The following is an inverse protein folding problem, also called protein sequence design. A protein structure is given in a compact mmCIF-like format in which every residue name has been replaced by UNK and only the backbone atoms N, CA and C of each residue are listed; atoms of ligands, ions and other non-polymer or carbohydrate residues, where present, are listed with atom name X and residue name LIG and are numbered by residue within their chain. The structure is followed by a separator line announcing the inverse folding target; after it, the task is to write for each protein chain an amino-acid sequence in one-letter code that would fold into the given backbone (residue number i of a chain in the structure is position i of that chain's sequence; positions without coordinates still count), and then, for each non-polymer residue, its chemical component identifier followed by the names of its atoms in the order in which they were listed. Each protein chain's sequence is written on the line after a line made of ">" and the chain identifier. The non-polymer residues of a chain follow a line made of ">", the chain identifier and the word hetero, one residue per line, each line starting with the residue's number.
data_IF_835536423201
#
_entry.id   IF_835536423201
#
_cell.length_a   1.000
_cell.length_b   1.000
_cell.length_c   1.000
_cell.angle_alpha   90.00
_cell.angle_beta   90.00
_cell.angle_gamma   90.00
#
_symmetry.space_group_name_H-M   'P 1'
#
loop_
_entity.id
_entity.type
_entity.pdbx_description
1 polymer ?
#
# COMPACT_ATOMS: atom_id res chain seq x y z
N UNK A 1 -8.11 68.05 -27.12
CA UNK A 1 -9.06 67.16 -26.43
C UNK A 1 -9.46 65.89 -27.05
N UNK A 2 -8.89 64.74 -26.82
CA UNK A 2 -9.18 63.74 -27.96
C UNK A 2 -9.25 62.25 -26.64
N UNK A 3 -10.63 62.20 -26.94
CA UNK A 3 -11.21 60.54 -26.33
C UNK A 3 -10.01 59.43 -26.53
N UNK A 4 -10.53 59.10 -25.28
CA UNK A 4 -9.38 57.34 -24.94
C UNK A 4 -10.63 56.17 -24.79
N UNK A 5 -10.92 55.54 -25.45
CA UNK A 5 -12.31 54.25 -25.24
C UNK A 5 -10.73 53.61 -25.00
N UNK A 6 -10.59 53.14 -24.06
CA UNK A 6 -10.10 51.88 -23.04
C UNK A 6 -11.53 50.86 -23.48
N UNK A 7 -10.58 49.68 -24.14
CA UNK A 7 -11.71 48.56 -24.61
C UNK A 7 -10.82 47.66 -23.37
N UNK A 8 -11.71 47.22 -22.41
CA UNK A 8 -11.27 45.98 -21.45
C UNK A 8 -11.13 44.67 -22.20
N UNK A 9 -10.19 44.00 -22.89
CA UNK A 9 -10.34 42.67 -23.13
C UNK A 9 -10.55 41.82 -21.44
N UNK A 10 -11.90 41.44 -20.87
CA UNK A 10 -11.65 40.82 -20.22
C UNK A 10 -10.91 39.80 -20.71
N UNK A 11 -9.80 39.32 -19.82
CA UNK A 11 -9.63 37.81 -19.60
C UNK A 11 -9.81 36.82 -19.23
N UNK A 12 -10.29 35.66 -19.83
CA UNK A 12 -11.33 34.84 -19.24
C UNK A 12 -10.44 34.39 -17.91
N UNK A 13 -11.69 34.56 -16.77
CA UNK A 13 -10.81 33.50 -15.49
C UNK A 13 -10.58 31.73 -15.76
N UNK A 14 -9.65 31.58 -15.25
CA UNK A 14 -9.34 30.37 -15.24
C UNK A 14 -10.38 29.46 -15.04
N UNK A 15 -10.81 28.68 -15.51
CA UNK A 15 -11.52 27.42 -14.54
C UNK A 15 -11.51 27.18 -13.39
N UNK A 16 -12.61 26.77 -12.23
CA UNK A 16 -12.38 26.54 -11.46
C UNK A 16 -11.12 25.22 -11.21
N UNK A 17 -10.15 24.92 -10.74
CA UNK A 17 -9.28 23.87 -10.90
C UNK A 17 -10.63 22.07 -10.33
N UNK A 18 -10.84 21.82 -11.64
CA UNK A 18 -11.24 20.57 -11.20
C UNK A 18 -10.98 19.53 -10.25
N UNK A 19 -11.67 19.25 -8.97
CA UNK A 19 -11.28 18.62 -8.07
C UNK A 19 -10.85 16.88 -8.79
N UNK A 20 -10.05 16.27 -7.70
CA UNK A 20 -9.21 15.12 -8.37
C UNK A 20 -10.24 14.40 -9.08
N UNK A 21 -11.46 14.24 -8.95
CA UNK A 21 -12.92 12.91 -8.88
C UNK A 21 -13.45 13.91 -10.43
N UNK A 22 -13.44 14.91 -10.63
CA UNK A 22 -13.20 15.63 -11.94
C UNK A 22 -14.95 15.21 -11.81
N UNK A 23 -15.14 14.74 -13.31
CA UNK A 23 -16.44 14.85 -14.11
C UNK A 23 -17.42 13.02 -13.48
N UNK A 24 -16.75 12.73 -12.23
CA UNK A 24 -16.97 11.19 -11.96
C UNK A 24 -17.91 11.78 -10.67
N UNK A 25 -17.97 13.13 -10.27
CA UNK A 25 -18.75 13.49 -9.12
C UNK A 25 -20.17 13.76 -9.68
N UNK A 26 -20.61 14.06 -11.29
CA UNK A 26 -21.54 14.25 -11.75
C UNK A 26 -22.55 12.76 -12.26
N UNK A 27 -21.86 11.59 -12.06
CA UNK A 27 -22.43 10.35 -12.40
C UNK A 27 -23.76 10.45 -10.87
N UNK A 28 -24.98 10.20 -12.29
CA UNK A 28 -25.86 10.29 -11.30
C UNK A 28 -26.27 9.40 -10.36
N UNK A 29 -26.95 9.16 -9.25
CA UNK A 29 -27.02 8.26 -8.24
C UNK A 29 -28.09 7.21 -8.87
N UNK A 30 -29.15 7.69 -9.78
CA UNK A 30 -29.73 6.57 -10.60
C UNK A 30 -29.14 5.54 -11.57
N UNK A 31 -28.47 5.92 -12.37
CA UNK A 31 -27.52 5.26 -12.35
C UNK A 31 -26.24 4.10 -12.00
N UNK A 32 -25.88 4.34 -10.71
CA UNK A 32 -25.45 4.13 -9.84
C UNK A 32 -26.20 2.49 -9.16
N UNK A 33 -27.48 2.98 -8.58
CA UNK A 33 -28.60 2.13 -7.99
C UNK A 33 -29.11 1.34 -9.74
N UNK A 34 -29.21 1.13 -10.63
CA UNK A 34 -29.67 0.44 -11.54
C UNK A 34 -28.42 -0.40 -11.77
N UNK A 35 -27.28 0.14 -11.83
CA UNK A 35 -26.12 -1.26 -12.39
C UNK A 35 -26.22 -1.80 -10.75
N UNK A 36 -25.50 -1.16 -9.72
CA UNK A 36 -26.18 -2.50 -8.79
C UNK A 36 -27.20 -3.13 -8.19
N UNK A 37 -28.26 -3.19 -8.73
CA UNK A 37 -29.64 -3.72 -8.85
C UNK A 37 -29.14 -4.85 -10.37
N UNK A 38 -28.59 -4.21 -11.54
CA UNK A 38 -28.31 -5.48 -12.89
C UNK A 38 -27.26 -6.18 -12.01
N UNK A 39 -26.24 -6.27 -11.00
CA UNK A 39 -25.23 -6.95 -11.35
C UNK A 39 -25.82 -7.76 -9.85
N UNK A 40 -26.68 -7.32 -9.06
CA UNK A 40 -27.03 -8.09 -7.38
C UNK A 40 -27.74 -9.36 -8.62
N UNK A 41 -29.22 -8.83 -9.30
CA UNK A 41 -29.96 -9.96 -9.70
C UNK A 41 -29.20 -11.04 -10.44
N UNK A 42 -28.01 -10.92 -10.76
CA UNK A 42 -27.72 -12.13 -11.98
C UNK A 42 -26.70 -13.36 -10.47
N UNK A 43 -26.54 -12.92 -9.36
CA UNK A 43 -26.19 -13.50 -8.11
C UNK A 43 -26.91 -14.22 -7.27
N UNK A 44 -28.45 -13.30 -7.08
CA UNK A 44 -29.16 -14.25 -5.86
C UNK A 44 -30.60 -14.37 -7.03
N UNK A 45 -31.49 -15.50 -6.47
CA UNK A 45 -32.61 -15.38 -6.83
C UNK A 45 -33.84 -15.06 -5.95
N UNK A 46 -33.04 -14.27 -4.75
CA UNK A 46 -33.99 -13.37 -4.22
C UNK A 46 -34.43 -12.02 -4.23
N UNK A 47 -35.98 -11.46 -3.75
CA UNK A 47 -37.13 -10.47 -4.32
C UNK A 47 -36.16 -9.43 -3.38
N UNK A 48 -35.60 -8.23 -3.91
CA UNK A 48 -34.93 -7.45 -3.77
C UNK A 48 -35.42 -6.18 -4.32
N UNK A 49 -36.19 -5.41 -4.05
CA UNK A 49 -37.29 -3.94 -5.00
C UNK A 49 -36.57 -2.81 -5.34
N UNK A 50 -35.34 -2.72 -3.98
CA UNK A 50 -34.83 -1.15 -4.38
C UNK A 50 -33.34 -1.40 -4.01
N UNK A 51 -32.86 0.12 -4.06
CA UNK A 51 -31.25 0.29 -3.57
C UNK A 51 -30.68 1.61 -3.88
N UNK A 52 -30.22 1.97 -2.54
CA UNK A 52 -30.10 3.45 -2.38
C UNK A 52 -28.92 3.56 -2.39
N UNK A 53 -27.85 5.02 -3.15
CA UNK A 53 -26.47 5.43 -2.46
C UNK A 53 -26.69 6.14 -0.68
N UNK A 54 -26.08 5.23 -0.04
CA UNK A 54 -25.97 5.69 1.45
C UNK A 54 -25.44 6.59 1.81
N UNK A 55 -24.22 6.49 1.04
CA UNK A 55 -22.92 7.92 1.02
C UNK A 55 -21.84 7.83 0.17
N UNK A 56 -21.43 8.51 -0.22
CA UNK A 56 -19.93 8.80 -1.29
C UNK A 56 -18.85 9.10 -0.41
N UNK A 57 -18.12 8.67 -1.08
CA UNK A 57 -16.28 9.15 -0.11
C UNK A 57 -15.27 8.97 -1.29
N UNK A 58 -14.79 10.33 -1.32
CA UNK A 58 -13.32 10.44 -2.51
C UNK A 58 -12.30 10.29 -1.40
N UNK A 59 -11.66 9.00 -2.04
CA UNK A 59 -10.35 8.39 -1.97
C UNK A 59 -9.14 9.06 -2.57
N UNK A 60 -8.10 8.61 -2.55
CA UNK A 60 -7.24 9.02 -3.37
C UNK A 60 -6.66 8.48 -4.29
N UNK A 61 -7.84 7.46 -4.82
CA UNK A 61 -7.39 6.96 -6.23
C UNK A 61 -9.25 6.93 -6.85
N UNK A 62 -9.93 6.27 -6.05
CA UNK A 62 -11.13 5.71 -6.09
C UNK A 62 -12.34 6.96 -5.91
N UNK A 63 -13.09 7.36 -6.41
CA UNK A 63 -14.57 7.71 -6.10
C UNK A 63 -15.69 6.45 -5.66
N UNK A 64 -15.95 5.93 -4.13
CA UNK A 64 -16.02 4.99 -3.73
C UNK A 64 -18.07 5.46 -3.28
N UNK A 65 -18.87 4.73 -3.73
CA UNK A 65 -20.48 4.76 -3.61
C UNK A 65 -20.86 3.53 -3.27
N UNK A 66 -21.15 3.73 -1.86
CA UNK A 66 -21.90 2.73 -0.94
C UNK A 66 -23.40 2.65 -1.59
N UNK A 67 -24.01 1.45 -1.72
CA UNK A 67 -24.92 1.22 -2.45
C UNK A 67 -25.61 0.44 -0.96
N UNK A 68 -27.10 0.73 -0.34
CA UNK A 68 -27.31 -0.37 0.23
C UNK A 68 -28.89 -0.72 -0.27
N UNK A 69 -28.84 -2.12 -0.70
CA UNK A 69 -30.77 -2.71 -0.82
C UNK A 69 -31.62 -2.28 0.24
N UNK A 70 -32.90 -2.56 -0.15
CA UNK A 70 -33.80 -2.67 0.51
C UNK A 70 -33.75 -3.75 1.98
N UNK A 71 -33.21 -5.07 1.61
CA UNK A 71 -32.78 -5.62 2.66
C UNK A 71 -31.78 -6.15 3.58
N UNK A 72 -30.90 -4.72 3.51
CA UNK A 72 -30.01 -4.28 4.38
C UNK A 72 -28.36 -5.00 3.89
N UNK A 73 -27.99 -5.49 2.62
CA UNK A 73 -27.15 -6.01 2.30
C UNK A 73 -26.70 -4.97 1.33
N UNK A 74 -24.95 -4.66 1.57
CA UNK A 74 -24.59 -3.54 0.80
C UNK A 74 -23.41 -3.50 0.02
N UNK A 75 -23.45 -2.88 -1.58
CA UNK A 75 -22.40 -3.43 -2.44
C UNK A 75 -21.95 -2.02 -2.49
N UNK A 76 -20.28 -1.77 -2.70
CA UNK A 76 -19.38 -0.34 -3.11
C UNK A 76 -19.26 -0.90 -4.45
N UNK A 77 -19.27 0.43 -5.14
CA UNK A 77 -19.32 0.80 -6.29
C UNK A 77 -17.97 2.01 -6.45
N UNK A 78 -16.74 1.09 -7.11
CA UNK A 78 -15.48 1.84 -6.77
C UNK A 78 -15.17 2.53 -8.25
N UNK A 79 -15.09 3.73 -8.57
CA UNK A 79 -15.12 4.67 -9.86
C UNK A 79 -13.21 5.36 -9.54
N UNK A 80 -12.64 4.35 -10.67
CA UNK A 80 -10.86 4.99 -10.32
C UNK A 80 -10.82 6.46 -11.07
N UNK A 81 -9.78 6.96 -9.96
CA UNK A 81 -10.27 8.33 -10.64
C UNK A 81 -8.99 8.48 -11.99
N UNK A 82 -8.17 7.97 -12.12
CA UNK A 82 -7.36 7.66 -13.12
C UNK A 82 -8.37 7.41 -14.34
N UNK A 83 -9.28 6.71 -14.22
CA UNK A 83 -9.98 6.00 -15.64
C UNK A 83 -11.42 7.42 -15.55
N UNK A 84 -10.83 8.38 -14.82
CA UNK A 84 -12.22 9.60 -15.42
C UNK A 84 -12.75 9.89 -16.82
N UNK A 85 -13.84 9.86 -17.27
CA UNK A 85 -14.32 10.09 -18.86
C UNK A 85 -13.36 10.96 -19.17
N UNK A 86 -12.39 10.55 -20.79
CA UNK A 86 -11.38 10.89 -21.54
C UNK A 86 -9.90 10.63 -20.83
N UNK A 87 -9.67 10.23 -19.55
CA UNK A 87 -8.37 10.25 -19.12
C UNK A 87 -8.15 8.27 -18.47
N UNK A 88 -8.78 7.61 -19.07
CA UNK A 88 -8.50 6.02 -18.84
C UNK A 88 -7.60 5.67 -19.96
N UNK A 89 -6.09 5.57 -19.42
CA UNK A 89 -4.77 4.78 -20.21
C UNK A 89 -5.05 3.71 -20.10
N UNK A 90 -4.50 2.89 -21.16
CA UNK A 90 -4.50 1.36 -21.36
C UNK A 90 -3.29 0.65 -20.04
N UNK A 91 -2.86 1.32 -19.71
CA UNK A 91 -1.93 1.06 -18.24
C UNK A 91 -3.01 0.78 -17.39
N UNK A 92 -3.51 2.03 -17.55
CA UNK A 92 -5.24 2.03 -16.18
C UNK A 92 -5.95 0.64 -16.38
N UNK A 93 -6.36 0.70 -17.36
CA UNK A 93 -7.21 -0.48 -17.53
C UNK A 93 -6.30 -2.16 -16.99
N UNK A 94 -5.13 -2.05 -17.60
CA UNK A 94 -4.28 -3.06 -17.01
C UNK A 94 -4.33 -3.45 -15.75
N UNK A 95 -3.80 -2.25 -15.29
CA UNK A 95 -3.74 -1.54 -13.35
C UNK A 95 -5.02 -2.52 -13.30
N UNK A 96 -6.11 -1.64 -13.03
CA UNK A 96 -7.71 -2.17 -12.92
C UNK A 96 -8.26 -4.12 -13.01
N UNK A 97 -7.80 -4.42 -14.48
CA UNK A 97 -7.95 -6.00 -14.17
C UNK A 97 -6.99 -6.55 -13.69
N UNK A 98 -5.30 -6.44 -13.32
CA UNK A 98 -4.60 -7.01 -12.74
C UNK A 98 -4.96 -7.27 -11.32
N UNK A 99 -5.61 -5.91 -10.49
CA UNK A 99 -6.14 -5.85 -9.03
C UNK A 99 -7.18 -6.83 -9.27
N UNK A 100 -8.42 -6.79 -9.97
CA UNK A 100 -9.60 -7.34 -9.84
C UNK A 100 -9.00 -8.89 -10.08
N UNK A 101 -8.36 -9.24 -11.29
CA UNK A 101 -8.02 -10.88 -10.98
C UNK A 101 -7.00 -11.46 -9.60
N UNK A 102 -6.06 -10.79 -9.45
CA UNK A 102 -5.10 -10.66 -7.92
C UNK A 102 -6.23 -11.06 -6.88
N UNK A 103 -7.43 -10.05 -6.60
CA UNK A 103 -8.54 -10.65 -5.76
C UNK A 103 -9.33 -11.90 -5.93
N UNK A 104 -9.26 -11.86 -7.20
CA UNK A 104 -9.94 -13.41 -6.90
C UNK A 104 -9.02 -14.34 -6.90
N UNK A 105 -8.11 -14.30 -7.29
CA UNK A 105 -6.93 -15.33 -7.27
C UNK A 105 -6.89 -15.93 -5.49
N UNK A 106 -6.94 -14.56 -5.21
CA UNK A 106 -6.51 -14.29 -3.68
C UNK A 106 -7.74 -15.25 -2.71
N UNK A 107 -8.82 -15.19 -3.15
CA UNK A 107 -10.58 -14.90 -2.84
C UNK A 107 -10.60 -16.59 -2.74
N UNK A 108 -10.30 -17.13 -3.66
CA UNK A 108 -10.40 -18.47 -4.43
C UNK A 108 -10.04 -19.62 -3.20
N UNK A 109 -8.33 -19.28 -2.90
CA UNK A 109 -7.04 -19.88 -2.63
C UNK A 109 -7.16 -19.41 -0.89
N UNK A 110 -7.71 -18.51 -0.49
CA UNK A 110 -7.09 -18.22 0.96
C UNK A 110 -8.32 -17.58 1.57
N UNK A 111 -8.75 -18.22 3.00
CA UNK A 111 -10.14 -18.22 4.00
C UNK A 111 -9.50 -16.89 4.27
N UNK A 112 -9.27 -15.67 4.09
CA UNK A 112 -8.81 -14.44 4.00
C UNK A 112 -10.21 -13.38 3.92
N UNK A 113 -10.57 -12.76 5.17
CA UNK A 113 -11.60 -11.82 5.14
C UNK A 113 -11.36 -10.47 4.09
N UNK A 114 -11.98 -10.56 3.19
CA UNK A 114 -11.46 -9.23 2.01
C UNK A 114 -12.87 -9.41 1.22
N UNK A 115 -12.99 -8.01 0.75
CA UNK A 115 -14.34 -7.50 -0.25
C UNK A 115 -13.92 -8.68 -1.56
N UNK A 116 -15.45 -9.29 -1.66
CA UNK A 116 -15.63 -10.28 -3.33
C UNK A 116 -16.22 -9.18 -4.35
N UNK A 117 -14.73 -9.52 -5.11
CA UNK A 117 -15.26 -8.96 -6.88
C UNK A 117 -16.78 -9.15 -7.29
N UNK A 118 -17.51 -8.60 -7.24
CA UNK A 118 -19.17 -9.46 -8.32
C UNK A 118 -19.32 -8.91 -9.57
N UNK A 119 -18.79 -7.60 -9.89
CA UNK A 119 -18.67 -7.08 -11.15
C UNK A 119 -17.65 -6.28 -11.49
N UNK A 120 -17.23 -6.40 -12.79
CA UNK A 120 -16.04 -4.67 -12.93
C UNK A 120 -16.37 -5.10 -14.87
N UNK A 121 -16.02 -3.29 -14.94
CA UNK A 121 -15.87 -2.99 -16.40
C UNK A 121 -14.54 -2.02 -16.72
N UNK A 122 -13.81 -2.34 -17.66
CA UNK A 122 -12.80 -1.47 -18.25
C UNK A 122 -13.39 -0.69 -19.36
N UNK A 123 -14.31 -0.83 -19.75
CA UNK A 123 -14.76 0.46 -20.86
C UNK A 123 -15.85 0.98 -20.31
N UNK A 124 -15.91 2.11 -20.85
CA UNK A 124 -16.59 3.54 -20.97
C UNK A 124 -18.27 3.13 -21.63
N UNK A 125 -18.49 1.97 -22.65
CA UNK A 125 -19.35 1.69 -22.66
C UNK A 125 -20.29 0.85 -22.01
N UNK A 126 -20.94 1.87 -21.09
CA UNK A 126 -21.98 0.99 -19.95
C UNK A 126 -22.66 2.47 -19.54
N UNK A 127 -23.93 1.87 -18.46
CA UNK A 127 -24.51 3.15 -17.67
C UNK A 127 -24.02 4.03 -17.13
N UNK A 128 -22.46 4.07 -16.78
CA UNK A 128 -21.85 5.11 -16.09
C UNK A 128 -21.21 5.87 -16.73
N UNK A 129 -20.73 5.37 -17.91
CA UNK A 129 -20.32 6.15 -19.03
C UNK A 129 -18.53 5.89 -18.44
N UNK A 130 -17.84 4.89 -17.73
CA UNK A 130 -16.53 5.14 -16.97
C UNK A 130 -16.31 3.79 -16.52
N UNK A 131 -15.37 3.36 -16.17
CA UNK A 131 -14.53 2.11 -15.79
C UNK A 131 -15.68 1.98 -14.33
N UNK A 132 -15.58 0.62 -13.92
CA UNK A 132 -16.10 1.03 -12.55
C UNK A 132 -15.64 -0.74 -11.89
N UNK A 133 -15.38 -1.06 -10.57
CA UNK A 133 -15.27 -2.33 -9.40
C UNK A 133 -16.22 -2.49 -8.84
N UNK A 134 -17.22 -3.88 -8.44
CA UNK A 134 -18.65 -3.74 -7.56
C UNK A 134 -17.97 -4.77 -6.99
N UNK A 135 -17.97 -4.29 -5.31
CA UNK A 135 -17.13 -5.40 -4.08
C UNK A 135 -18.24 -5.14 -3.51
N UNK A 136 -18.03 -6.46 -2.56
CA UNK A 136 -18.76 -6.53 -1.07
C UNK A 136 -18.49 -5.35 -0.30
N UNK A 137 -19.78 -4.36 0.73
CA UNK A 137 -19.13 -4.34 1.37
C UNK A 137 -18.84 -5.41 2.79
N UNK A 138 -17.63 -4.67 3.28
CA UNK A 138 -17.20 -5.10 4.80
C UNK A 138 -17.66 -4.74 5.89
N UNK A 139 -18.19 -5.08 6.95
CA UNK A 139 -19.02 -4.44 8.25
C UNK A 139 -17.82 -4.34 9.08
N UNK A 140 -18.22 -3.33 10.04
CA UNK A 140 -17.45 -3.48 11.19
C UNK A 140 -17.03 -2.12 11.45
N UNK A 141 -15.65 -1.73 12.24
CA UNK A 141 -15.41 -0.53 12.18
C UNK A 141 -13.95 -0.42 11.83
N UNK A 142 -13.11 0.90 11.95
CA UNK A 142 -12.10 0.53 11.09
C UNK A 142 -10.62 0.49 12.18
N UNK A 143 -9.84 -0.04 12.42
CA UNK A 143 -8.92 -0.11 13.26
C UNK A 143 -8.29 1.06 13.74
N UNK A 144 -7.99 2.08 12.82
CA UNK A 144 -7.92 3.47 13.07
C UNK A 144 -8.95 4.37 13.50
N UNK A 145 -10.22 3.76 14.24
CA UNK A 145 -11.18 4.22 15.00
C UNK A 145 -11.15 4.02 16.35
N UNK A 146 -10.76 2.46 16.32
CA UNK A 146 -10.85 1.81 17.75
C UNK A 146 -9.84 1.81 18.74
N UNK A 147 -8.39 1.74 17.45
CA UNK A 147 -7.23 1.57 18.47
C UNK A 147 -7.16 2.62 19.10
N UNK A 148 -7.80 4.32 19.94
CA UNK A 148 -7.66 4.65 20.70
C UNK A 148 -8.82 5.35 21.49
N UNK A 149 -10.01 4.57 21.25
CA UNK A 149 -11.42 4.42 21.54
C UNK A 149 -11.35 3.65 22.99
N UNK A 150 -11.23 4.29 24.18
CA UNK A 150 -11.63 3.90 25.59
C UNK A 150 -12.72 3.96 26.03
N UNK A 151 -13.68 3.90 24.64
CA UNK A 151 -15.31 3.58 25.27
C UNK A 151 -15.58 2.13 25.14
N UNK A 152 -16.68 2.28 26.08
CA UNK A 152 -17.08 0.70 25.59
C UNK A 152 -16.87 -0.46 26.88
N UNK A 153 -17.35 -1.63 26.63
CA UNK A 153 -16.87 -2.20 28.20
C UNK A 153 -15.47 -3.25 28.09
N UNK A 154 -15.23 -3.14 27.01
CA UNK A 154 -13.60 -3.74 27.21
C UNK A 154 -12.27 -2.81 27.49
N UNK A 155 -11.14 -2.49 27.91
CA UNK A 155 -9.96 -1.72 28.20
C UNK A 155 -9.69 -1.85 26.91
N UNK A 156 -8.68 -0.20 26.64
CA UNK A 156 -8.24 -0.30 25.48
C UNK A 156 -6.68 -1.07 25.06
N UNK A 157 -6.03 -1.78 26.09
CA UNK A 157 -5.13 -2.97 25.94
C UNK A 157 -5.77 -4.06 25.80
N UNK A 158 -6.86 -4.54 25.93
CA UNK A 158 -7.61 -5.25 25.75
C UNK A 158 -7.94 -5.77 24.56
N UNK A 159 -8.42 -4.33 23.84
CA UNK A 159 -8.99 -4.13 22.54
C UNK A 159 -7.55 -4.06 21.46
N UNK A 160 -6.71 -3.31 22.02
CA UNK A 160 -5.28 -3.26 20.82
C UNK A 160 -4.74 -4.98 20.71
N UNK A 161 -4.84 -5.59 21.61
CA UNK A 161 -4.18 -7.38 21.84
C UNK A 161 -4.96 -7.40 21.10
N UNK A 162 -6.20 -7.90 21.18
CA UNK A 162 -7.28 -8.34 20.32
C UNK A 162 -6.85 -8.12 18.82
N UNK A 163 -7.06 -7.14 18.71
CA UNK A 163 -6.94 -6.46 17.08
C UNK A 163 -5.75 -7.34 16.60
N UNK A 164 -4.73 -7.02 17.29
CA UNK A 164 -3.16 -7.48 16.95
C UNK A 164 -3.21 -8.91 16.63
N UNK A 165 -3.79 -9.32 17.40
CA UNK A 165 -3.95 -11.28 17.73
C UNK A 165 -4.72 -11.58 16.26
N UNK A 166 -5.66 -10.93 16.11
CA UNK A 166 -6.58 -11.63 14.80
C UNK A 166 -6.05 -10.75 13.62
N UNK A 167 -5.40 -9.96 13.34
CA UNK A 167 -4.60 -9.65 12.26
C UNK A 167 -3.28 -10.44 12.36
N UNK A 168 -2.93 -10.83 12.92
CA UNK A 168 -1.76 -11.70 12.97
C UNK A 168 -2.11 -13.51 12.67
N UNK A 169 -3.26 -13.54 12.76
CA UNK A 169 -4.33 -14.89 12.22
C UNK A 169 -4.42 -14.63 11.08
N UNK A 170 -5.20 -13.66 10.22
CA UNK A 170 -5.57 -13.26 9.34
C UNK A 170 -4.20 -13.22 8.22
N UNK A 171 -3.26 -12.67 8.65
CA UNK A 171 -1.70 -12.15 7.74
C UNK A 171 -1.25 -13.71 7.80
N UNK A 172 -1.62 -14.45 8.89
CA UNK A 172 -1.02 -15.87 8.56
C UNK A 172 -1.22 -17.09 7.33
N UNK A 173 -2.47 -16.78 6.96
CA UNK A 173 -3.61 -17.37 6.32
C UNK A 173 -2.81 -16.90 4.70
N UNK A 174 -2.17 -16.11 4.20
CA UNK A 174 -1.24 -15.78 3.07
C UNK A 174 -0.20 -16.70 3.48
N UNK A 175 0.00 -17.54 4.12
CA UNK A 175 1.58 -18.60 4.09
C UNK A 175 1.43 -19.21 3.23
N UNK A 176 0.85 -19.78 2.54
CA UNK A 176 0.42 -21.10 1.84
C UNK A 176 0.40 -20.56 -0.05
N UNK A 177 0.76 -19.44 0.08
CA UNK A 177 1.27 -18.46 -1.33
C UNK A 177 2.30 -18.42 -1.51
N UNK A 178 3.30 -18.85 -2.64
CA UNK A 178 4.49 -18.96 -2.93
C UNK A 178 4.49 -18.65 -4.69
N UNK A 179 5.20 -17.74 -5.32
CA UNK A 179 5.45 -17.38 -6.73
C UNK A 179 6.65 -17.20 -6.99
N UNK A 180 7.47 -17.74 -8.24
CA UNK A 180 8.75 -17.15 -9.15
C UNK A 180 9.22 -16.29 -9.05
N UNK A 181 8.08 -14.62 -8.80
CA UNK A 181 8.49 -13.59 -9.73
C UNK A 181 7.68 -12.57 -8.33
N UNK A 182 8.21 -11.02 -8.73
CA UNK A 182 7.23 -10.28 -7.90
C UNK A 182 6.88 -9.63 -9.18
N UNK A 183 5.48 -9.36 -9.39
CA UNK A 183 5.18 -9.12 -9.67
C UNK A 183 3.31 -9.16 -9.56
N UNK A 184 2.34 -9.19 -10.64
CA UNK A 184 0.59 -8.87 -10.39
C UNK A 184 0.33 -10.01 -10.75
N UNK A 185 -0.59 -10.49 -11.09
CA UNK A 185 -1.37 -11.94 -11.68
C UNK A 185 -2.59 -11.26 -12.53
N UNK A 186 -2.52 -11.68 -13.80
CA UNK A 186 -3.50 -11.45 -15.12
C UNK A 186 -3.87 -12.47 -15.81
N UNK A 187 -4.28 -12.44 -16.46
CA UNK A 187 -4.52 -13.15 -18.03
C UNK A 187 -3.49 -13.29 -19.01
N UNK A 188 -3.27 -14.79 -19.30
CA UNK A 188 -2.75 -14.33 -20.10
C UNK A 188 -3.34 -14.23 -22.50
N UNK A 189 -2.67 -13.87 -23.08
CA UNK A 189 -3.48 -14.34 -24.28
C UNK A 189 -3.94 -15.57 -24.50
N UNK A 190 -4.31 -16.76 -24.01
CA UNK A 190 -4.57 -17.81 -23.85
C UNK A 190 -6.06 -17.84 -22.66
N UNK A 191 -5.93 -17.17 -21.69
CA UNK A 191 -6.64 -16.36 -20.72
C UNK A 191 -6.36 -16.97 -19.36
N UNK A 192 -5.30 -17.83 -19.67
CA UNK A 192 -4.50 -18.20 -18.23
C UNK A 192 -3.77 -17.56 -17.37
N UNK A 193 -3.68 -17.40 -16.13
CA UNK A 193 -2.76 -16.30 -14.95
C UNK A 193 -1.73 -16.71 -15.14
N UNK A 194 -0.54 -15.62 -15.55
CA UNK A 194 0.88 -15.39 -15.43
C UNK A 194 0.82 -14.11 -14.43
N UNK A 195 2.23 -14.34 -14.45
CA UNK A 195 2.85 -13.17 -13.45
C UNK A 195 2.97 -11.81 -14.66
N UNK A 196 2.58 -11.01 -14.68
CA UNK A 196 2.64 -9.77 -15.16
C UNK A 196 3.31 -8.49 -14.22
N UNK A 197 3.76 -7.33 -15.15
CA UNK A 197 4.23 -6.21 -14.24
C UNK A 197 3.56 -5.86 -12.87
N UNK A 198 4.18 -5.20 -11.92
CA UNK A 198 3.84 -4.38 -10.72
C UNK A 198 3.10 -3.19 -11.67
N UNK A 199 2.28 -2.40 -10.98
CA UNK A 199 1.49 -1.30 -11.44
C UNK A 199 1.58 -0.45 -9.91
N UNK A 200 1.89 0.82 -10.76
CA UNK A 200 1.52 1.99 -9.35
C UNK A 200 1.41 3.23 -10.07
N UNK A 201 0.88 4.06 -9.53
CA UNK A 201 0.00 5.14 -9.85
C UNK A 201 1.03 6.72 -9.65
N UNK A 202 1.05 7.39 -10.81
CA UNK A 202 1.89 8.52 -10.58
C UNK A 202 1.31 9.73 -11.54
N UNK A 203 1.69 10.84 -10.59
CA UNK A 203 0.84 12.16 -10.99
C UNK A 203 1.53 12.60 -12.27
N UNK A 204 0.38 12.75 -13.21
CA UNK A 204 -0.23 13.19 -14.55
C UNK A 204 -0.16 14.48 -14.32
N UNK A 205 -0.63 15.62 -15.62
CA UNK A 205 -0.35 16.88 -15.74
C UNK A 205 -1.80 17.25 -14.70
N UNK A 206 -1.28 18.29 -13.90
CA UNK A 206 -1.69 19.22 -13.02
C UNK A 206 -2.50 18.19 -11.89
N UNK A 207 -4.03 17.84 -12.01
CA UNK A 207 -4.19 17.01 -10.74
C UNK A 207 -4.73 15.23 -11.43
N UNK A 208 -4.32 14.98 -12.50
CA UNK A 208 -4.51 13.92 -13.64
C UNK A 208 -3.19 12.80 -12.70
N UNK A 209 -4.34 11.34 -12.71
CA UNK A 209 -3.52 10.15 -11.53
C UNK A 209 -3.63 9.40 -13.04
N UNK A 210 -2.40 9.02 -13.10
CA UNK A 210 -1.78 8.16 -14.78
C UNK A 210 -1.59 6.49 -13.72
N UNK A 211 -1.21 5.52 -14.35
CA UNK A 211 -0.26 4.65 -14.06
C UNK A 211 0.58 4.34 -14.90
N UNK A 212 1.71 3.68 -14.69
CA UNK A 212 2.77 2.97 -14.68
C UNK A 212 3.36 2.01 -15.01
N UNK A 213 3.79 0.77 -15.12
CA UNK A 213 4.66 -0.54 -15.02
C UNK A 213 5.49 -0.35 -14.95
N UNK A 214 6.35 -1.53 -14.24
CA UNK A 214 7.36 -2.20 -13.67
C UNK A 214 7.18 -3.41 -13.28
N UNK A 215 8.69 -4.19 -14.04
CA UNK A 215 9.25 -5.20 -13.32
C UNK A 215 8.21 -6.49 -15.02
N UNK A 216 7.77 -7.81 -14.49
CA UNK A 216 8.38 -7.99 -13.45
C UNK A 216 9.48 -8.16 -13.61
N UNK A 217 10.06 -9.01 -11.72
CA UNK A 217 11.30 -9.72 -11.57
C UNK A 217 11.34 -10.87 -11.03
N UNK A 218 12.14 -11.66 -11.01
CA UNK A 218 12.82 -12.81 -10.42
C UNK A 218 13.74 -12.44 -9.35
N UNK A 219 14.62 -11.39 -9.40
CA UNK A 219 15.28 -11.07 -7.92
C UNK A 219 14.80 -9.54 -7.41
N UNK A 220 14.79 -10.28 -5.79
CA UNK A 220 14.51 -9.03 -5.10
C UNK A 220 15.53 -7.49 -5.50
N UNK A 221 16.84 -7.96 -5.39
CA UNK A 221 17.76 -6.88 -5.77
C UNK A 221 17.47 -5.79 -7.17
N UNK A 222 16.82 -6.91 -7.89
CA UNK A 222 16.96 -6.11 -9.41
C UNK A 222 15.63 -5.06 -9.08
N UNK A 223 14.68 -5.50 -8.34
CA UNK A 223 13.32 -4.81 -8.59
C UNK A 223 13.56 -3.51 -7.05
N UNK A 224 14.28 -3.76 -6.12
CA UNK A 224 14.68 -3.31 -5.09
C UNK A 224 15.71 -1.53 -6.10
N UNK A 225 16.61 -1.94 -6.93
CA UNK A 225 17.04 -1.32 -7.29
C UNK A 225 16.27 -0.63 -8.76
N UNK A 226 15.42 -0.97 -9.51
CA UNK A 226 14.78 -0.67 -10.08
C UNK A 226 13.59 0.89 -9.68
N UNK A 227 12.93 0.00 -8.49
CA UNK A 227 12.18 1.02 -7.68
C UNK A 227 13.04 2.51 -6.94
N UNK A 228 14.16 2.34 -6.89
CA UNK A 228 15.18 3.53 -6.48
C UNK A 228 15.39 3.96 -7.53
N UNK A 229 15.42 3.41 -9.04
CA UNK A 229 15.55 4.42 -10.14
C UNK A 229 14.37 5.36 -10.28
N UNK A 230 13.47 4.74 -10.24
CA UNK A 230 12.03 5.63 -10.62
C UNK A 230 11.33 6.14 -9.94
N UNK A 231 11.58 6.29 -8.67
CA UNK A 231 11.00 6.76 -7.54
C UNK A 231 11.27 8.80 -7.94
N UNK A 232 10.05 8.96 -7.59
CA UNK A 232 9.79 10.75 -8.07
C UNK A 232 10.82 11.83 -7.12
N UNK A 233 12.42 11.86 -7.12
CA UNK A 233 13.34 12.48 -7.22
C UNK A 233 15.10 11.59 -6.83
N UNK A 234 14.72 10.28 -8.45
CA UNK A 234 16.09 9.68 -8.42
C UNK A 234 16.99 10.92 -9.03
N UNK A 235 17.23 12.37 -9.05
CA UNK A 235 18.11 13.38 -9.16
C UNK A 235 17.55 14.14 -7.65
N UNK A 236 18.25 13.43 -6.85
CA UNK A 236 18.64 14.28 -5.51
C UNK A 236 19.63 15.29 -5.44
N UNK A 237 19.30 16.50 -5.34
CA UNK A 237 20.34 17.56 -5.76
C UNK A 237 20.83 17.82 -4.17
N UNK A 238 22.14 18.25 -4.56
CA UNK A 238 23.17 18.34 -3.11
C UNK A 238 23.67 16.56 -2.56
N UNK A 239 24.81 16.99 -2.26
CA UNK A 239 26.03 16.29 -1.32
C UNK A 239 25.20 14.81 -0.31
N UNK A 240 24.41 15.57 0.61
CA UNK A 240 23.26 14.45 1.53
C UNK A 240 22.93 13.39 0.61
N UNK A 241 21.92 14.04 -0.55
CA UNK A 241 20.63 13.45 -1.18
C UNK A 241 21.35 12.07 -2.14
N UNK A 242 22.88 12.13 -2.53
CA UNK A 242 23.72 11.58 -3.03
C UNK A 242 24.19 10.62 -2.54
N UNK A 243 24.66 10.65 -1.66
CA UNK A 243 25.17 10.16 -0.44
C UNK A 243 24.26 9.15 0.09
N UNK A 244 22.24 9.71 -0.01
CA UNK A 244 21.73 8.49 0.93
C UNK A 244 21.15 7.22 -0.19
N UNK A 245 21.32 7.81 -1.58
CA UNK A 245 21.03 6.77 -2.70
C UNK A 245 22.50 5.89 -2.96
N UNK A 246 23.95 6.54 -2.24
CA UNK A 246 24.85 5.47 -2.30
C UNK A 246 24.43 4.38 -1.31
N UNK A 247 24.05 4.84 -0.08
CA UNK A 247 24.09 4.42 0.98
C UNK A 247 22.75 3.27 0.90
N UNK A 248 22.01 3.68 0.12
CA UNK A 248 20.66 2.99 0.01
C UNK A 248 21.02 1.48 -1.21
N UNK A 249 21.51 1.88 -1.83
CA UNK A 249 22.86 0.64 -2.88
C UNK A 249 23.09 -0.07 -2.16
N UNK A 250 24.12 0.17 -0.71
CA UNK A 250 24.48 -0.67 -0.37
C UNK A 250 23.73 -1.62 0.90
N UNK A 251 22.50 -0.75 1.32
CA UNK A 251 21.65 -1.40 2.29
C UNK A 251 21.10 -2.94 1.40
N UNK A 252 20.89 -2.51 -0.15
CA UNK A 252 19.94 -3.09 -1.04
C UNK A 252 21.04 -4.53 -0.89
N UNK A 253 22.11 -3.96 -1.62
CA UNK A 253 23.19 -5.28 -1.05
C UNK A 253 23.60 -6.38 -0.45
N UNK A 254 22.92 -5.75 0.98
CA UNK A 254 23.37 -6.70 1.89
C UNK A 254 21.83 -7.08 2.35
N UNK A 255 21.04 -7.13 1.59
CA UNK A 255 18.83 -7.39 2.31
C UNK A 255 19.37 -9.06 2.01
N UNK A 256 19.31 -9.61 3.26
CA UNK A 256 18.81 -11.12 2.85
C UNK A 256 17.99 -11.30 1.63
N UNK A 257 18.42 -13.11 1.72
CA UNK A 257 17.33 -13.42 0.24
C UNK A 257 16.52 -14.09 0.32
N UNK A 258 15.20 -13.41 -0.62
CA UNK A 258 13.75 -14.14 -0.31
C UNK A 258 13.36 -15.87 -0.48
N UNK A 259 13.91 -16.17 0.39
CA UNK A 259 13.98 -17.78 0.31
C UNK A 259 12.70 -18.53 0.89
N UNK A 260 12.28 -19.38 0.86
CA UNK A 260 11.82 -20.00 1.39
C UNK A 260 12.24 -20.91 2.83
N UNK A 261 13.38 -21.47 2.23
CA UNK A 261 14.23 -21.71 3.92
C UNK A 261 15.86 -21.17 3.38
N UNK A 262 16.60 -21.07 4.22
CA UNK A 262 17.83 -21.11 4.79
C UNK A 262 19.01 -21.10 4.03
N UNK A 263 18.93 -22.35 2.96
CA UNK A 263 19.60 -23.24 2.40
C UNK A 263 19.28 -22.89 1.09
N UNK A 264 18.61 -22.31 0.27
CA UNK A 264 18.12 -22.17 -1.09
C UNK A 264 18.60 -21.08 -1.77
N UNK A 265 19.00 -21.15 -2.98
CA UNK A 265 19.73 -20.05 -3.31
C UNK A 265 18.37 -19.00 -4.63
N UNK A 266 17.36 -19.83 -4.72
CA UNK A 266 16.70 -19.16 -5.24
C UNK A 266 15.43 -18.35 -4.97
N UNK A 267 15.28 -17.02 -5.32
CA UNK A 267 14.77 -16.66 -4.75
C UNK A 267 12.83 -16.97 -5.43
N UNK A 268 12.17 -16.62 -4.02
CA UNK A 268 10.61 -17.02 -3.97
C UNK A 268 9.88 -15.97 -3.09
N UNK A 269 8.70 -15.71 -3.58
CA UNK A 269 8.32 -14.35 -3.63
C UNK A 269 7.02 -14.90 -3.10
N UNK A 270 6.22 -13.91 -2.05
CA UNK A 270 4.56 -14.51 -1.47
C UNK A 270 3.89 -12.91 -1.62
N UNK A 271 2.73 -13.22 -1.48
CA UNK A 271 1.42 -12.20 -1.09
C UNK A 271 2.41 -11.18 0.12
N UNK A 272 2.12 -10.02 -0.73
CA UNK A 272 1.53 -8.38 0.18
C UNK A 272 0.35 -8.26 0.45
N UNK A 273 0.34 -7.70 1.43
CA UNK A 273 -1.23 -6.84 1.74
C UNK A 273 -1.17 -5.30 1.44
N UNK A 274 -1.75 -5.07 0.39
CA UNK A 274 -1.61 -3.51 0.09
C UNK A 274 -1.73 -2.64 1.18
N UNK A 275 -0.82 -1.62 1.63
CA UNK A 275 -1.16 -0.70 2.26
C UNK A 275 -1.88 -0.86 3.92
N UNK A 276 -1.10 -2.38 4.45
CA UNK A 276 -1.04 -2.61 5.98
C UNK A 276 -1.00 -2.20 6.60
N UNK A 277 -2.41 -0.59 6.82
CA UNK A 277 -2.56 0.17 7.85
C UNK A 277 -3.66 -0.08 8.30
N UNK A 278 -4.05 0.79 9.63
CA UNK A 278 -5.41 0.91 10.53
C UNK A 278 -6.04 1.34 9.71
N UNK A 279 -6.18 2.40 8.94
CA UNK A 279 -7.22 2.55 8.14
C UNK A 279 -7.83 1.74 7.16
N UNK A 280 -6.92 0.91 6.83
CA UNK A 280 -7.54 -0.35 5.97
C UNK A 280 -8.01 -1.72 6.03
N UNK A 281 -8.59 -1.72 7.43
CA UNK A 281 -8.47 -2.87 8.32
C UNK A 281 -9.92 -2.37 9.48
N UNK A 282 -11.29 -3.51 8.74
CA UNK A 282 -12.40 -3.40 9.91
C UNK A 282 -12.47 -4.86 10.87
N UNK A 283 -13.04 -4.15 11.30
CA UNK A 283 -13.06 -5.14 12.69
C UNK A 283 -14.44 -5.42 13.33
N UNK A 284 -14.97 -6.60 13.85
CA UNK A 284 -16.02 -6.75 14.34
C UNK A 284 -16.06 -5.86 15.94
N UNK A 285 -17.27 -6.19 16.51
CA UNK A 285 -17.62 -5.77 18.01
C UNK A 285 -16.80 -6.78 18.84
N UNK A 286 -16.25 -7.63 18.52
CA UNK A 286 -15.34 -8.46 19.39
C UNK A 286 -13.69 -8.24 19.21
N UNK A 287 -13.35 -7.23 18.37
CA UNK A 287 -12.16 -6.81 17.76
C UNK A 287 -11.73 -7.99 17.13
N UNK A 288 -12.49 -8.88 16.28
CA UNK A 288 -11.64 -9.75 15.25
C UNK A 288 -11.71 -8.63 13.76
N UNK A 289 -10.87 -8.89 12.96
CA UNK A 289 -10.62 -9.12 11.88
C UNK A 289 -11.65 -9.07 10.79
N UNK A 290 -12.66 -8.45 10.65
CA UNK A 290 -13.94 -8.41 9.40
C UNK A 290 -13.76 -8.35 7.99
N UNK A 291 -12.29 -7.41 7.83
CA UNK A 291 -12.08 -7.67 7.00
C UNK A 291 -10.70 -6.92 6.13
N UNK A 292 -10.11 -7.03 5.28
CA UNK A 292 -8.98 -5.97 4.92
C UNK A 292 -9.63 -5.20 3.56
N UNK A 293 -9.47 -4.04 3.61
CA UNK A 293 -10.15 -3.36 2.82
C UNK A 293 -9.16 -2.55 1.85
N UNK A 294 -8.70 -2.32 0.10
CA UNK A 294 -8.26 -1.38 -0.76
C UNK A 294 -7.22 -2.02 -1.07
N UNK A 295 -7.42 -3.37 -1.19
CA UNK A 295 -6.72 -3.65 -2.33
C UNK A 295 -5.81 -3.57 -3.97
N UNK A 296 -5.68 -2.14 -3.76
CA UNK A 296 -4.89 -1.28 -4.95
C UNK A 296 -3.79 -1.54 -4.57
N UNK A 297 -3.43 -2.15 -5.91
CA UNK A 297 -1.68 -2.40 -5.64
C UNK A 297 -1.18 -3.79 -4.69
N UNK A 298 -2.57 -4.53 -4.94
CA UNK A 298 -1.71 -6.08 -4.76
C UNK A 298 -1.23 -6.40 -5.35
N UNK A 299 0.28 -7.01 -5.15
CA UNK A 299 1.16 -7.52 -5.58
C UNK A 299 1.91 -8.82 -5.01
N UNK A 300 3.03 -9.71 -5.84
CA UNK A 300 3.70 -10.22 -4.97
C UNK A 300 4.69 -9.63 -4.52
N UNK A 301 5.52 -9.79 -3.10
CA UNK A 301 7.01 -9.33 -2.70
C UNK A 301 7.78 -10.27 -2.39
N UNK A 302 9.24 -9.73 -2.35
CA UNK A 302 9.96 -10.43 -1.67
C UNK A 302 9.23 -10.52 -0.07
N UNK A 303 9.88 -12.36 0.49
CA UNK A 303 9.23 -12.42 1.72
C UNK A 303 9.11 -11.78 2.88
N UNK A 304 10.17 -11.17 2.97
CA UNK A 304 10.38 -10.63 4.07
C UNK A 304 9.38 -8.63 4.05
N UNK A 305 8.98 -8.71 2.89
CA UNK A 305 8.21 -7.39 2.95
C UNK A 305 6.68 -8.17 2.31
N UNK A 306 6.72 -9.19 2.72
CA UNK A 306 5.27 -10.33 2.28
C UNK A 306 4.02 -9.82 3.34
N UNK A 307 3.51 -11.29 3.58
CA UNK A 307 2.03 -10.98 4.66
C UNK A 307 3.04 -11.65 6.26
N UNK A 308 4.30 -12.08 6.06
CA UNK A 308 5.05 -11.64 7.59
C UNK A 308 5.89 -10.44 7.59
N UNK A 309 4.85 -9.79 8.18
CA UNK A 309 5.60 -7.71 8.41
C UNK A 309 4.45 -7.62 9.57
N UNK A 310 5.35 -6.68 10.57
CA UNK A 310 4.03 -5.50 11.21
C UNK A 310 3.31 -4.98 10.47
N UNK A 311 2.28 -4.91 11.20
CA UNK A 311 1.19 -3.56 10.66
C UNK A 311 1.71 -2.24 10.70
N UNK A 312 1.81 -1.22 10.04
CA UNK A 312 1.97 -0.13 9.94
C UNK A 312 2.10 0.72 10.93
N UNK A 313 0.89 1.04 11.91
CA UNK A 313 0.25 1.83 12.91
C UNK A 313 1.55 1.35 14.05
N UNK A 314 1.89 0.16 14.06
CA UNK A 314 3.04 -0.57 15.03
C UNK A 314 4.23 -0.22 14.73
N UNK A 315 4.79 0.36 13.50
CA UNK A 315 6.15 0.73 13.24
C UNK A 315 6.22 2.47 12.96
N UNK A 316 5.24 2.92 13.57
CA UNK A 316 5.10 4.62 13.37
C UNK A 316 6.29 5.50 13.86
N UNK A 317 7.04 4.78 14.84
CA UNK A 317 8.43 5.28 15.32
C UNK A 317 9.34 5.02 14.02
N UNK A 318 9.38 4.38 12.98
CA UNK A 318 10.18 4.47 12.28
C UNK A 318 9.66 5.11 10.97
N UNK A 319 9.17 5.54 11.02
CA UNK A 319 8.41 6.62 9.92
C UNK A 319 8.72 8.51 10.29
N UNK A 320 9.53 9.03 9.43
CA UNK A 320 9.75 10.25 9.76
C UNK A 320 9.20 11.17 9.46
N UNK A 321 7.67 11.18 8.56
CA UNK A 321 7.09 12.18 8.07
C UNK A 321 6.25 12.52 9.01
N UNK A 322 6.16 13.64 10.01
CA UNK A 322 5.21 14.00 10.19
C UNK A 322 4.12 14.66 9.51
N UNK A 323 4.72 15.60 8.58
CA UNK A 323 3.97 16.52 7.93
C UNK A 323 2.99 16.20 7.32
N UNK A 324 2.49 14.53 6.72
CA UNK A 324 1.29 14.51 5.76
C UNK A 324 0.14 13.93 7.19
N UNK A 325 0.45 14.68 8.14
CA UNK A 325 -0.36 13.90 9.42
C UNK A 325 -1.85 14.85 9.08
N UNK A 326 -2.66 14.64 9.63
CA UNK A 326 -3.45 15.45 10.53
C UNK A 326 -3.15 15.84 11.67
N UNK A 327 -3.44 17.17 12.03
CA UNK A 327 -3.16 17.93 13.29
C UNK A 327 -3.64 17.40 13.93
N UNK A 328 -2.97 16.53 15.13
CA UNK A 328 -3.91 16.37 16.51
C UNK A 328 -4.04 13.85 16.52
N UNK A 329 -3.93 14.03 15.29
CA UNK A 329 -3.30 12.14 15.09
C UNK A 329 -2.39 11.76 16.77
N UNK A 330 -3.33 10.57 17.45
CA UNK A 330 -2.90 10.56 18.57
C UNK A 330 -1.81 9.07 18.18
N UNK A 331 -0.51 9.39 18.77
CA UNK A 331 0.45 7.90 18.51
C UNK A 331 0.73 7.37 19.86
N UNK A 332 0.99 6.16 19.77
CA UNK A 332 1.43 5.53 20.92
C UNK A 332 2.87 5.85 20.91
N UNK A 333 3.63 6.10 21.99
CA UNK A 333 5.21 5.78 22.31
C UNK A 333 5.88 4.95 21.95
N UNK A 334 7.19 5.37 21.35
CA UNK A 334 7.89 4.26 20.80
C UNK A 334 8.52 2.47 22.25
N UNK A 335 8.27 3.32 22.94
CA UNK A 335 8.53 2.08 23.89
C UNK A 335 7.18 1.14 24.35
N UNK A 336 5.83 1.66 24.17
CA UNK A 336 4.97 1.06 23.30
C UNK A 336 4.99 0.35 22.28
N UNK A 337 4.86 0.85 21.39
CA UNK A 337 5.01 0.43 19.83
C UNK A 337 6.03 -0.80 19.63
N UNK A 338 7.19 -0.67 20.46
CA UNK A 338 8.09 -1.43 21.13
C UNK A 338 7.61 -3.38 21.62
N UNK A 339 7.24 -3.02 22.36
CA UNK A 339 6.13 -4.00 23.03
C UNK A 339 5.03 -4.78 22.61
N UNK A 340 4.05 -3.51 21.77
CA UNK A 340 3.60 -4.56 20.74
C UNK A 340 4.07 -5.20 19.21
N UNK A 341 4.96 -4.74 18.63
CA UNK A 341 6.03 -5.57 18.13
C UNK A 341 6.03 -6.83 18.70
N UNK A 342 6.92 -6.76 19.36
CA UNK A 342 7.13 -8.30 20.39
C UNK A 342 6.04 -9.42 20.74
N UNK A 343 5.05 -8.67 20.89
CA UNK A 343 3.56 -9.38 21.36
C UNK A 343 3.26 -10.35 19.86
N UNK A 344 3.44 -9.13 19.07
CA UNK A 344 2.46 -9.62 17.51
C UNK A 344 3.76 -10.49 16.86
N UNK A 345 5.21 -10.42 16.72
CA UNK A 345 5.87 -11.17 16.30
C UNK A 345 5.85 -12.65 17.04
N UNK A 346 5.72 -12.76 18.78
CA UNK A 346 5.53 -14.04 19.23
C UNK A 346 4.34 -14.65 18.54
N UNK A 347 3.36 -14.30 18.35
CA UNK A 347 2.02 -14.95 17.99
C UNK A 347 1.89 -15.04 16.67
N UNK A 348 2.62 -14.71 15.86
CA UNK A 348 3.33 -15.13 14.48
C UNK A 348 4.13 -16.33 14.35
N UNK A 349 5.21 -15.90 14.91
CA UNK A 349 6.14 -17.42 15.84
C UNK A 349 5.47 -18.22 15.66
N UNK A 350 3.85 -18.30 16.46
CA UNK A 350 3.75 -19.78 16.71
C UNK A 350 2.74 -20.10 15.57
N UNK A 351 2.52 -19.31 15.07
CA UNK A 351 1.04 -19.08 13.95
C UNK A 351 1.95 -19.76 12.70
N UNK A 352 2.99 -19.94 12.50
CA UNK A 352 4.16 -20.23 11.57
C UNK A 352 5.12 -21.39 12.06
N UNK A 353 4.96 -21.87 13.35
CA UNK A 353 5.55 -22.77 13.73
C UNK A 353 7.27 -22.70 13.76
N UNK A 354 7.52 -21.66 13.90
CA UNK A 354 8.92 -20.86 14.27
C UNK A 354 9.80 -21.22 13.13
N UNK A 355 9.06 -21.51 11.72
CA UNK A 355 10.11 -21.68 10.88
C UNK A 355 9.26 -21.13 9.77
N UNK A 356 10.21 -21.36 8.44
CA UNK A 356 9.86 -20.56 6.78
C UNK A 356 9.99 -19.12 7.37
N UNK A 357 9.13 -17.75 6.90
CA UNK A 357 9.12 -16.76 6.58
C UNK A 357 9.36 -15.96 8.63
N UNK A 358 8.72 -17.10 9.50
CA UNK A 358 8.56 -16.62 10.59
C UNK A 358 10.08 -15.60 10.98
N UNK A 359 11.23 -16.13 10.33
CA UNK A 359 12.34 -15.24 10.57
C UNK A 359 12.81 -14.04 10.02
N UNK A 360 11.53 -13.60 9.15
CA UNK A 360 11.41 -11.93 9.25
C UNK A 360 10.84 -10.95 9.86
N UNK A 361 10.00 -11.77 10.63
CA UNK A 361 9.04 -10.49 11.41
C UNK A 361 9.64 -9.59 12.31
N UNK A 362 10.71 -10.16 13.07
CA UNK A 362 11.67 -9.36 14.27
C UNK A 362 11.76 -8.09 13.13
N UNK A 363 12.69 -8.23 11.89
CA UNK A 363 13.21 -7.04 11.54
C UNK A 363 12.39 -6.24 10.14
N UNK A 364 10.75 -6.90 10.25
CA UNK A 364 10.14 -6.33 9.07
C UNK A 364 10.22 -4.57 9.27
N UNK A 365 10.55 -4.05 10.06
CA UNK A 365 10.12 -3.24 10.08
C UNK A 365 11.17 -2.07 9.88
N UNK A 366 12.44 -2.73 9.59
CA UNK A 366 14.14 -1.90 9.09
C UNK A 366 13.52 -2.57 7.49
N UNK A 367 13.23 -3.39 7.12
CA UNK A 367 13.27 -3.61 5.81
C UNK A 367 12.34 -2.92 5.62
N UNK A 368 10.96 -2.56 5.97
CA UNK A 368 10.05 -2.16 5.22
C UNK A 368 10.53 -0.07 5.20
N UNK A 369 11.07 0.14 6.37
CA UNK A 369 12.16 1.47 6.59
C UNK A 369 12.74 1.65 5.51
N UNK A 370 13.01 0.65 4.58
CA UNK A 370 14.04 0.83 3.64
C UNK A 370 13.19 1.30 2.53
N UNK A 371 12.12 0.35 2.09
CA UNK A 371 11.70 0.38 0.96
C UNK A 371 10.63 2.06 1.43
N UNK A 372 10.43 2.28 2.08
CA UNK A 372 9.84 3.77 2.19
C UNK A 372 10.91 4.86 2.04
N UNK A 373 12.44 3.74 2.42
CA UNK A 373 12.74 5.19 2.11
C UNK A 373 13.51 5.16 0.33
N UNK A 374 13.22 4.40 -0.20
CA UNK A 374 13.82 4.47 -1.63
C UNK A 374 12.60 4.68 -2.57
N UNK A 375 10.94 5.04 -2.02
CA UNK A 375 10.11 5.47 -2.64
C UNK A 375 9.60 6.67 -2.21
N UNK A 376 10.22 7.38 -0.98
CA UNK A 376 9.83 8.28 -0.54
C UNK A 376 10.93 9.25 -0.27
N UNK A 377 11.09 10.14 -0.78
CA UNK A 377 12.02 11.26 -1.03
C UNK A 377 12.37 11.98 0.46
N UNK A 378 11.13 12.32 0.71
CA UNK A 378 11.25 12.97 2.26
C UNK A 378 11.43 12.55 3.15
N UNK A 379 10.86 11.10 3.13
CA UNK A 379 11.13 10.32 4.32
C UNK A 379 12.55 9.99 4.45
N UNK A 380 13.37 9.72 2.75
CA UNK A 380 14.77 8.97 2.75
C UNK A 380 15.92 9.45 3.68
N UNK A 381 16.12 10.46 3.76
CA UNK A 381 17.11 10.86 4.62
C UNK A 381 17.24 10.95 5.92
N UNK A 382 16.16 11.02 6.67
CA UNK A 382 15.78 10.43 8.30
C UNK A 382 15.56 8.91 8.47
N UNK A 383 15.10 8.55 7.72
CA UNK A 383 16.03 6.84 7.41
C UNK A 383 17.06 6.16 7.30
N UNK A 384 17.70 6.88 6.41
CA UNK A 384 18.95 6.59 6.01
C UNK A 384 19.96 7.18 7.33
N UNK A 385 19.95 8.51 7.64
CA UNK A 385 20.46 8.60 9.05
C UNK A 385 20.35 7.73 10.27
N UNK A 386 18.89 7.33 10.27
CA UNK A 386 18.53 6.82 11.51
C UNK A 386 19.85 5.04 11.26
N UNK A 387 19.41 4.62 10.29
CA UNK A 387 20.07 3.10 9.73
C UNK A 387 21.73 3.18 10.00
N UNK A 388 22.21 4.67 9.57
CA UNK A 388 23.95 4.80 9.83
C UNK A 388 23.91 4.67 10.88
N UNK A 389 23.41 5.70 11.89
CA UNK A 389 23.38 5.76 13.36
C UNK A 389 23.27 4.39 14.21
N UNK A 390 22.71 3.58 13.73
CA UNK A 390 22.46 1.95 14.22
C UNK A 390 23.56 1.14 13.98
N UNK A 391 24.12 1.35 12.62
CA UNK A 391 25.42 0.51 12.67
C UNK A 391 26.19 1.02 12.98
N UNK A 392 26.43 2.40 13.29
CA UNK A 392 27.70 3.28 13.19
C UNK A 392 27.37 4.08 15.28
N UNK A 393 27.23 3.18 15.75
CA UNK A 393 26.90 4.03 17.16
C UNK A 393 27.85 5.05 17.59
N UNK A 394 26.88 6.15 17.20
CA UNK A 394 27.74 7.76 17.22
C UNK A 394 26.18 8.80 16.87
N UNK A 395 26.50 10.08 17.29
CA UNK A 395 25.87 10.54 16.99
C UNK A 395 24.92 11.07 15.70
N UNK A 396 23.69 11.16 15.71
CA UNK A 396 23.01 11.65 14.54
C UNK A 396 23.67 12.43 13.56
N UNK A 397 24.81 13.42 14.04
CA UNK A 397 25.24 14.40 13.76
C UNK A 397 26.40 13.54 12.65
N UNK A 398 27.38 12.82 13.48
CA UNK A 398 28.31 11.38 12.33
C UNK A 398 27.80 11.08 11.14
N UNK A 399 26.73 10.27 11.86
CA UNK A 399 25.34 9.99 10.26
C UNK A 399 25.53 10.94 9.63
N UNK A 400 25.29 11.80 9.81
CA UNK A 400 24.94 13.09 8.51
C UNK A 400 25.86 13.44 7.69
N UNK A 401 27.18 13.44 8.51
CA UNK A 401 28.23 13.51 7.76
C UNK A 401 28.97 12.51 6.97
N UNK A 402 28.81 11.28 7.69
CA UNK A 402 28.76 10.38 6.42
C UNK A 402 27.86 10.21 5.63
N UNK A 403 27.03 10.48 5.53
CA UNK A 403 26.14 10.45 4.34
C UNK A 403 26.67 11.40 3.46
N UNK A 404 27.17 12.83 3.75
CA UNK A 404 27.02 14.18 3.12
C UNK A 404 29.07 13.10 2.39
N UNK A 405 30.27 13.06 2.96
CA UNK A 405 30.97 12.60 2.56
C UNK A 405 30.87 11.19 1.83
N UNK A 406 29.58 10.62 1.84
CA UNK A 406 29.35 9.51 0.55
C UNK A 406 29.14 10.69 -0.99
N UNK A 407 28.16 11.16 -0.18
CA UNK A 407 27.76 12.11 -2.29
C UNK A 407 29.16 13.32 -2.76
N UNK A 408 29.56 13.55 -1.69
CA UNK A 408 30.79 14.53 -2.10
C UNK A 408 32.17 13.68 -2.44
N UNK A 409 31.95 12.25 -2.88
CA UNK A 409 32.40 11.30 -3.34
C UNK A 409 34.26 11.12 -2.15
N UNK A 410 33.89 11.24 -1.21
CA UNK A 410 34.91 11.72 -0.06
C UNK A 410 35.02 9.92 0.72
N UNK A 411 33.66 9.28 0.66
CA UNK A 411 34.14 8.02 1.49
C UNK A 411 34.40 7.06 1.30
N UNK A 412 35.54 6.86 3.05
CA UNK A 412 36.60 5.97 3.19
C UNK A 412 36.24 5.13 2.63
N UNK A 413 37.24 4.08 2.15
CA UNK A 413 37.42 2.63 1.88
C UNK A 413 36.54 2.16 3.45
N UNK A 414 37.24 2.55 4.34
CA UNK A 414 37.15 1.57 5.89
C UNK A 414 35.58 1.88 6.43
N UNK A 415 35.24 3.30 5.88
CA UNK A 415 34.09 3.70 6.53
C UNK A 415 32.58 2.51 5.40
N UNK A 416 33.40 2.39 4.24
CA UNK A 416 32.23 1.57 3.50
C UNK A 416 32.10 0.31 3.72
N UNK A 417 33.51 -0.48 4.39
CA UNK A 417 33.68 -1.58 4.70
C UNK A 417 32.77 -1.97 6.08
N UNK A 418 32.99 -0.76 6.89
CA UNK A 418 32.16 -0.81 8.35
C UNK A 418 30.65 -1.07 8.07
N UNK A 419 30.10 0.04 7.52
CA UNK A 419 28.67 -0.19 6.99
C UNK A 419 28.01 -1.04 6.02
N UNK A 420 28.66 -1.78 5.49
CA UNK A 420 28.45 -2.92 4.52
C UNK A 420 28.63 -4.61 5.61
N UNK A 421 29.79 -4.70 6.48
CA UNK A 421 29.44 -5.31 7.88
C UNK A 421 28.67 -5.26 8.58
N UNK A 422 28.45 -3.60 9.20
CA UNK A 422 27.12 -3.22 10.14
C UNK A 422 25.72 -3.76 9.14
N UNK A 423 25.42 -3.67 7.87
CA UNK A 423 24.53 -3.72 7.59
C UNK A 423 23.76 -5.26 7.51
N UNK A 424 24.67 -5.76 7.14
CA UNK A 424 25.29 -7.13 7.42
C UNK A 424 24.24 -7.83 8.50
N UNK A 425 24.88 -7.43 9.53
CA UNK A 425 24.38 -7.37 11.01
C UNK A 425 23.05 -6.90 11.19
N UNK A 426 22.81 -5.87 10.68
CA UNK A 426 21.62 -5.42 11.48
C UNK A 426 20.57 -6.20 10.24
N UNK A 427 20.72 -6.80 8.91
CA UNK A 427 19.90 -7.10 8.16
C UNK A 427 19.10 -8.35 8.85
N UNK A 428 20.87 -9.23 9.38
CA UNK A 428 20.54 -11.13 9.50
C UNK A 428 19.24 -11.36 10.05
N UNK A 429 18.63 -12.52 9.67
CA UNK A 429 17.25 -13.25 9.59
C UNK A 429 17.82 -13.84 11.15
N UNK A 430 16.99 -14.50 11.96
CA UNK A 430 16.90 -15.52 12.40
C UNK A 430 17.14 -16.76 11.80
N UNK A 431 18.32 -17.60 12.33
CA UNK A 431 17.89 -18.98 11.91
C UNK A 431 16.93 -19.87 12.01
#
# INVERSE_FOLDING_TARGET
>A
MSDRSDTGTETPLPAPAEGRSGGLLAINRDALTSLAVEVRRKQTIDTFTTANVLFRHEGSHNLINVIEFDDKVRYVIRLPISCRPGHCTETAKCAMIAKVEMMRFIHKRANIPMPEVYDFSTSSENILGTPYIIESFIPGKLVSDVWFDKSGAMTLDEKRLRILDSVAETMAKLYGFCFDGIGTLGPDDHGDLRMLPCYYSRKGSGADIQHAEYGPYESTAEFLRERLMISPGGIEEGSIGVGCLIILEMMIGCMPLSTRQNDEKDETFVLAVPQFDSTNIRIDEQCKVSGIIDWDGAQTMPRFLGYATFPKWIMRDMDPIEHERPSGSQEDPPEQLRWYRLLYNRKMQGLLNKAGDARFVNKSHILEAILLAIDNPVARKEIVRTLVGKVFPASLEKATRLIEDAGNGKFSRQDRERLLGGFEVLFQTTR
#
